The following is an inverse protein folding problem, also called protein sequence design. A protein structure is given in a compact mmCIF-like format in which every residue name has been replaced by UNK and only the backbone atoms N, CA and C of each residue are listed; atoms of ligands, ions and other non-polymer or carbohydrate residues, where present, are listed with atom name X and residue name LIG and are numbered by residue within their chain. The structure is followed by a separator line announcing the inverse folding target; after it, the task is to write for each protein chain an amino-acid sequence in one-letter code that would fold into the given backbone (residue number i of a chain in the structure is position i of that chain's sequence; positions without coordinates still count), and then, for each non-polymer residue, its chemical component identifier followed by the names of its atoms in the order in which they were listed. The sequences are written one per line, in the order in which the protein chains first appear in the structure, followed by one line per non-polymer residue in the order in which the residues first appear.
data_IF_485104585436
#
_entry.id   IF_485104585436
#
_cell.length_a   1.000
_cell.length_b   1.000
_cell.length_c   1.000
_cell.angle_alpha   90.00
_cell.angle_beta   90.00
_cell.angle_gamma   90.00
#
_symmetry.space_group_name_H-M   'P 1'
#
loop_
_entity.id
_entity.type
_entity.pdbx_description
1 polymer ?
#
# COMPACT_ATOMS: atom_id res chain seq x y z
N UNK A 1 19.51 -8.95 16.29
CA UNK A 1 18.48 -9.21 15.22
C UNK A 1 17.08 -9.03 15.88
N UNK A 2 16.88 -7.17 16.42
CA UNK A 2 15.66 -6.99 16.87
C UNK A 2 14.63 -6.40 15.69
N UNK A 3 13.74 -7.23 15.74
CA UNK A 3 12.09 -7.11 15.15
C UNK A 3 11.80 -5.52 15.40
N UNK A 4 12.46 -4.80 14.79
CA UNK A 4 11.88 -3.40 13.77
C UNK A 4 10.53 -3.27 13.96
N UNK A 5 9.37 -2.58 14.20
CA UNK A 5 8.35 -2.14 13.48
C UNK A 5 8.46 -1.48 12.38
N UNK A 6 8.04 -2.31 11.25
CA UNK A 6 8.55 -2.19 9.96
C UNK A 6 6.72 -1.49 9.22
N UNK A 7 5.97 -1.00 9.65
CA UNK A 7 4.85 -0.64 9.34
C UNK A 7 4.39 0.18 8.32
N UNK A 8 3.98 0.23 6.94
CA UNK A 8 3.31 1.17 6.58
C UNK A 8 1.67 1.28 6.86
N UNK A 9 1.28 2.38 7.08
CA UNK A 9 -0.04 2.84 6.74
C UNK A 9 -0.30 3.87 5.99
N UNK A 10 -1.27 3.34 4.91
CA UNK A 10 -2.58 4.45 4.14
C UNK A 10 -3.41 4.63 4.92
N UNK A 11 -3.85 6.05 5.07
CA UNK A 11 -4.35 6.85 5.18
C UNK A 11 -5.60 7.25 4.07
N UNK A 12 -6.85 6.73 4.13
CA UNK A 12 -7.53 6.90 2.55
C UNK A 12 -8.81 7.67 2.87
N UNK A 13 -8.77 8.49 3.94
CA UNK A 13 -10.01 9.41 4.69
C UNK A 13 -10.74 10.08 3.60
N UNK A 14 -12.52 9.51 3.29
CA UNK A 14 -13.14 10.10 2.17
C UNK A 14 -13.16 11.90 1.95
N UNK A 15 -13.16 12.19 3.46
CA UNK A 15 -13.47 13.52 3.40
C UNK A 15 -12.29 14.63 2.80
N UNK A 16 -10.81 14.04 2.85
CA UNK A 16 -9.80 14.64 2.20
C UNK A 16 -9.41 14.37 0.45
N UNK A 17 -9.60 15.31 -0.37
CA UNK A 17 -8.85 14.91 -1.26
C UNK A 17 -7.52 13.77 -2.01
N UNK A 18 -6.55 14.34 -0.90
CA UNK A 18 -5.45 13.52 -0.96
C UNK A 18 -5.20 12.57 0.27
N UNK A 19 -4.33 11.43 -0.46
CA UNK A 19 -4.22 10.44 0.90
C UNK A 19 -2.89 10.22 1.63
N UNK A 20 -2.83 10.33 2.66
CA UNK A 20 -1.26 10.02 3.49
C UNK A 20 -0.70 8.46 3.73
N UNK A 21 0.72 8.47 3.36
CA UNK A 21 1.23 7.25 3.41
C UNK A 21 2.43 7.57 4.52
N UNK A 22 2.26 6.75 5.49
CA UNK A 22 3.13 6.60 6.57
C UNK A 22 4.61 5.23 6.72
N UNK A 23 5.46 5.48 6.67
CA UNK A 23 6.59 4.25 6.32
C UNK A 23 7.70 4.03 7.06
N UNK A 24 7.78 3.02 7.80
CA UNK A 24 9.33 2.22 7.79
C UNK A 24 9.80 2.03 6.72
N UNK A 25 9.87 1.73 5.62
CA UNK A 25 10.26 0.98 4.56
C UNK A 25 11.06 1.61 3.65
N UNK A 26 12.24 1.41 4.09
CA UNK A 26 12.97 2.64 2.88
C UNK A 26 13.22 2.50 1.64
N UNK A 27 12.56 1.23 1.32
CA UNK A 27 12.92 1.18 -0.62
C UNK A 27 11.25 2.21 -0.72
N UNK A 28 10.58 1.93 -0.09
CA UNK A 28 9.09 2.98 -0.43
C UNK A 28 9.99 4.19 -0.18
N UNK A 29 10.25 4.56 1.08
CA UNK A 29 10.80 5.58 1.13
C UNK A 29 11.70 5.94 -0.06
N UNK A 30 12.85 5.54 -0.53
CA UNK A 30 13.34 5.72 -1.70
C UNK A 30 12.24 6.40 -2.90
N UNK A 31 11.50 5.61 -3.39
CA UNK A 31 10.33 5.22 -4.40
C UNK A 31 9.24 6.86 -4.38
N UNK A 32 8.71 6.83 -2.94
CA UNK A 32 7.79 7.86 -2.97
C UNK A 32 9.03 9.72 -3.03
N UNK A 33 9.94 9.44 -2.28
CA UNK A 33 11.09 10.09 -2.98
C UNK A 33 11.12 11.07 -4.35
N UNK A 34 11.35 9.89 -5.34
CA UNK A 34 11.57 10.38 -6.24
C UNK A 34 10.02 10.54 -7.55
N UNK A 35 8.77 10.11 -6.77
CA UNK A 35 7.54 10.70 -7.25
C UNK A 35 7.43 12.14 -6.80
N UNK A 36 7.87 12.33 -5.26
CA UNK A 36 7.94 13.85 -4.84
C UNK A 36 8.74 14.70 -5.75
N UNK A 37 10.01 14.09 -6.40
CA UNK A 37 10.78 15.16 -7.35
C UNK A 37 9.83 15.72 -8.77
N UNK A 38 9.43 14.44 -9.08
CA UNK A 38 9.14 14.59 -10.61
C UNK A 38 7.55 14.40 -10.73
N UNK A 39 6.66 14.21 -9.99
CA UNK A 39 5.28 14.40 -10.12
C UNK A 39 4.50 15.72 -9.64
N UNK A 40 4.02 16.20 -9.75
CA UNK A 40 2.63 17.23 -8.77
C UNK A 40 1.66 16.35 -8.17
N UNK A 41 1.31 16.76 -6.95
CA UNK A 41 0.84 16.33 -6.36
C UNK A 41 0.87 15.38 -5.39
N UNK A 42 2.54 15.34 -5.00
CA UNK A 42 3.29 13.95 -4.77
C UNK A 42 4.02 15.14 -3.42
N UNK A 43 3.77 15.30 -2.07
CA UNK A 43 4.59 15.77 -1.04
C UNK A 43 5.07 15.17 0.39
N UNK A 44 6.44 15.27 0.36
CA UNK A 44 6.78 14.75 1.87
C UNK A 44 6.28 15.24 2.82
N UNK A 45 5.24 15.13 3.79
CA UNK A 45 5.00 15.85 4.85
C UNK A 45 5.99 15.95 5.92
N UNK A 46 6.29 14.99 6.52
CA UNK A 46 7.53 14.79 7.47
C UNK A 46 8.54 13.67 7.17
N UNK A 47 9.50 13.89 7.73
CA UNK A 47 10.88 12.67 7.74
C UNK A 47 11.60 12.63 9.08
N UNK A 48 12.17 11.72 9.50
CA UNK A 48 12.71 11.55 10.56
C UNK A 48 13.31 10.03 11.07
N UNK A 49 14.27 10.19 11.83
CA UNK A 49 14.65 8.94 12.41
C UNK A 49 14.04 8.99 13.81
N UNK A 50 14.00 7.28 13.69
CA UNK A 50 13.20 6.62 15.64
C UNK A 50 13.87 5.63 15.56
N UNK A 51 14.32 5.54 17.11
CA UNK A 51 14.60 4.26 17.34
C UNK A 51 16.10 3.89 15.91
N UNK A 52 16.60 4.20 15.73
CA UNK A 52 17.52 3.73 14.71
C UNK A 52 16.97 3.49 13.12
N UNK A 53 15.35 3.70 12.89
CA UNK A 53 14.98 3.48 11.93
C UNK A 53 14.72 4.63 10.79
N UNK A 54 14.25 4.89 9.57
CA UNK A 54 14.40 5.85 9.01
C UNK A 54 12.70 5.87 8.76
N UNK A 55 11.74 6.88 9.06
CA UNK A 55 10.67 6.58 8.71
C UNK A 55 10.37 8.07 8.15
N UNK A 56 9.27 7.55 7.28
CA UNK A 56 8.67 9.52 6.54
C UNK A 56 6.54 9.29 6.32
N UNK A 57 6.48 10.42 5.70
CA UNK A 57 4.97 10.27 5.79
C UNK A 57 5.20 11.26 4.51
N UNK A 58 4.02 10.64 3.25
CA UNK A 58 4.17 11.75 2.49
C UNK A 58 2.11 11.94 1.93
N UNK A 59 2.07 12.92 1.73
CA UNK A 59 0.87 13.30 0.83
C UNK A 59 0.98 12.56 -0.70
N UNK A 60 -0.27 11.67 -1.01
CA UNK A 60 -0.24 11.19 -2.25
C UNK A 60 -1.85 11.58 -3.13
N UNK A 61 -2.35 11.92 -4.30
CA UNK A 61 -3.44 11.85 -4.77
C UNK A 61 -3.95 10.67 -4.57
N UNK A 62 -4.85 10.63 -4.33
CA UNK A 62 -6.07 9.17 -4.05
C UNK A 62 -6.01 8.32 -5.40
N UNK A 63 -6.43 8.78 -6.38
CA UNK A 63 -6.27 8.42 -8.06
C UNK A 63 -4.81 7.28 -8.49
N UNK A 64 -3.61 7.76 -7.53
CA UNK A 64 -2.73 6.68 -7.62
C UNK A 64 -2.29 6.04 -6.56
N UNK A 65 -3.46 5.34 -5.59
CA UNK A 65 -3.48 4.59 -4.81
C UNK A 65 -4.08 3.95 -5.29
N UNK A 66 -3.67 2.62 -5.48
CA UNK A 66 -4.60 1.04 -5.80
C UNK A 66 -4.07 -0.16 -5.19
N UNK A 67 -4.88 -0.83 -5.04
CA UNK A 67 -5.16 -2.34 -5.05
C UNK A 67 -4.92 -3.17 -6.13
N UNK A 68 -3.75 -3.61 -6.25
CA UNK A 68 -3.96 -4.60 -7.69
C UNK A 68 -4.26 -6.29 -7.10
N UNK A 69 -4.64 -6.92 -7.99
CA UNK A 69 -4.56 -8.17 -8.11
C UNK A 69 -3.78 -9.37 -8.67
N UNK A 70 -3.20 -9.74 -7.80
CA UNK A 70 -2.00 -10.67 -7.90
C UNK A 70 -1.89 -11.18 -9.48
N UNK A 71 -0.90 -11.10 -10.14
CA UNK A 71 -0.75 -11.97 -11.90
C UNK A 71 -0.65 -12.98 -11.70
N UNK A 72 -0.71 -13.80 -11.00
CA UNK A 72 -1.14 -15.47 -11.12
C UNK A 72 -2.38 -15.75 -10.12
N UNK A 73 -2.99 -16.40 -10.92
CA UNK A 73 -4.10 -16.75 -9.88
C UNK A 73 -3.89 -18.31 -9.22
N UNK A 74 -4.30 -17.58 -7.75
CA UNK A 74 -3.89 -19.35 -7.04
C UNK A 74 -4.79 -20.39 -7.74
N UNK A 75 -4.23 -20.87 -7.98
CA UNK A 75 -5.47 -22.22 -8.86
C UNK A 75 -6.02 -23.01 -7.48
N UNK A 76 -7.14 -22.53 -8.21
CA UNK A 76 -8.29 -23.03 -7.27
C UNK A 76 -8.74 -24.73 -7.39
N UNK A 77 -8.14 -25.46 -6.64
CA UNK A 77 -8.27 -26.46 -6.20
C UNK A 77 -9.70 -26.79 -5.61
N UNK A 78 -10.93 -26.70 -6.36
CA UNK A 78 -11.95 -27.17 -6.20
C UNK A 78 -12.20 -27.89 -7.88
N UNK A 79 -11.82 -28.89 -8.28
CA UNK A 79 -12.20 -30.28 -8.75
C UNK A 79 -13.16 -30.61 -7.78
N UNK A 80 -14.46 -30.84 -8.06
CA UNK A 80 -15.66 -31.93 -8.42
C UNK A 80 -16.47 -31.67 -6.98
N UNK A 81 -17.34 -31.85 -6.47
CA UNK A 81 -18.46 -32.62 -7.12
C UNK A 81 -19.83 -31.94 -7.15
N UNK A 82 -20.85 -32.69 -7.96
CA UNK A 82 -21.83 -32.78 -8.06
C UNK A 82 -22.74 -31.74 -8.88
N UNK A 83 -23.11 -31.61 -10.16
CA UNK A 83 -24.10 -31.79 -10.93
C UNK A 83 -25.51 -32.34 -10.30
N UNK A 84 -26.29 -32.15 -10.66
CA UNK A 84 -27.66 -32.74 -9.97
C UNK A 84 -28.30 -32.38 -8.31
N UNK A 85 -29.16 -31.41 -8.55
CA UNK A 85 -30.41 -31.10 -8.29
C UNK A 85 -31.45 -29.83 -8.56
N UNK A 86 -31.71 -29.64 -9.63
CA UNK A 86 -32.99 -29.53 -9.83
C UNK A 86 -34.18 -29.86 -10.37
N UNK A 87 -35.61 -29.39 -9.95
CA UNK A 87 -36.77 -30.33 -10.45
C UNK A 87 -36.75 -31.72 -10.73
N UNK A 88 -37.99 -32.03 -9.96
CA UNK A 88 -39.13 -32.33 -9.80
C UNK A 88 -39.83 -32.62 -8.19
#
# INVERSE_FOLDING_TARGET
MTGYEKETIISYNQAEPAATIFTYHPALIRKLDRLCAACDGYRCLQRGEAEGAPYAEYEVPKKYVSIRKPAHRAESKATSENREFTAN
#
